data_IF_538626012098
#
_entry.id   IF_538626012098
#
_cell.length_a   1.000
_cell.length_b   1.000
_cell.length_c   1.000
_cell.angle_alpha   90.00
_cell.angle_beta   90.00
_cell.angle_gamma   90.00
#
_symmetry.space_group_name_H-M   'P 1'
#
loop_
_entity.id
_entity.type
_entity.pdbx_description
1 polymer ?
#
# COMPACT_ATOMS: atom_id res chain seq x y z
N UNK A 1 76.17 -68.98 41.60
CA UNK A 1 76.35 -70.47 41.68
C UNK A 1 75.10 -71.15 41.69
N UNK A 2 74.98 -71.80 40.43
CA UNK A 2 73.44 -72.93 40.17
C UNK A 2 72.34 -71.90 40.09
N UNK A 3 71.04 -72.23 38.95
CA UNK A 3 71.05 -73.40 38.23
C UNK A 3 69.76 -74.32 39.84
N UNK A 4 68.86 -74.12 39.38
CA UNK A 4 67.51 -74.67 38.09
C UNK A 4 65.91 -74.44 38.43
N UNK A 5 65.31 -74.75 37.40
CA UNK A 5 64.22 -74.76 37.03
C UNK A 5 63.31 -75.98 37.18
N UNK A 6 62.04 -75.96 37.24
CA UNK A 6 61.14 -76.87 36.47
C UNK A 6 60.06 -77.37 38.18
N UNK A 7 58.79 -77.57 38.37
CA UNK A 7 57.82 -77.92 36.94
C UNK A 7 56.52 -78.23 37.84
N UNK A 8 55.47 -77.60 36.87
CA UNK A 8 54.21 -78.22 37.38
C UNK A 8 52.81 -77.40 36.54
N UNK A 9 52.23 -77.12 35.58
CA UNK A 9 52.04 -78.27 34.85
C UNK A 9 50.95 -79.24 35.54
N UNK A 10 49.99 -79.13 34.99
CA UNK A 10 49.16 -79.26 33.34
C UNK A 10 47.80 -79.48 33.70
N UNK A 11 46.90 -79.07 33.03
CA UNK A 11 45.12 -79.91 32.33
C UNK A 11 44.23 -78.99 33.20
N UNK A 12 42.94 -78.71 32.55
CA UNK A 12 42.87 -78.45 30.98
C UNK A 12 41.40 -78.54 30.86
N UNK A 13 40.91 -77.72 29.73
CA UNK A 13 39.90 -77.64 29.07
C UNK A 13 39.69 -76.50 27.96
N UNK A 14 39.58 -76.74 27.17
CA UNK A 14 39.93 -76.25 25.38
C UNK A 14 38.95 -77.00 24.56
N UNK A 15 38.18 -76.72 23.66
CA UNK A 15 38.36 -75.15 22.71
C UNK A 15 37.11 -75.20 22.21
N UNK A 16 36.49 -73.83 21.41
CA UNK A 16 36.67 -74.03 20.16
C UNK A 16 36.20 -72.70 19.36
N UNK A 17 36.70 -72.31 18.31
CA UNK A 17 36.34 -71.42 17.34
C UNK A 17 36.20 -69.60 18.22
N UNK A 18 37.14 -68.85 17.74
CA UNK A 18 36.94 -68.04 16.40
C UNK A 18 36.64 -66.92 16.38
N UNK A 19 37.65 -65.84 16.21
CA UNK A 19 36.68 -64.11 16.08
C UNK A 19 36.43 -63.76 15.38
N UNK A 20 35.24 -62.32 15.57
CA UNK A 20 34.96 -61.53 14.78
C UNK A 20 34.20 -60.01 15.41
N UNK A 21 34.76 -59.44 15.41
CA UNK A 21 33.86 -58.11 15.67
C UNK A 21 32.93 -57.38 16.51
N UNK A 22 33.74 -56.26 17.19
CA UNK A 22 33.08 -55.41 17.98
C UNK A 22 32.08 -54.72 17.25
N UNK A 23 31.18 -54.79 17.15
CA UNK A 23 29.99 -53.33 16.41
C UNK A 23 29.99 -52.11 17.22
N UNK A 24 30.64 -51.20 16.89
CA UNK A 24 30.61 -49.75 17.33
C UNK A 24 28.98 -49.26 16.81
N UNK A 25 28.26 -48.78 18.28
CA UNK A 25 27.38 -48.36 17.76
C UNK A 25 27.10 -47.40 16.81
N UNK A 26 26.69 -47.47 15.30
CA UNK A 26 26.01 -46.54 14.65
C UNK A 26 25.22 -45.67 14.53
N UNK A 27 25.46 -44.97 14.81
CA UNK A 27 24.75 -43.03 14.89
C UNK A 27 23.79 -43.06 13.80
N UNK A 28 22.71 -43.27 13.58
CA UNK A 28 22.02 -43.38 12.17
C UNK A 28 22.55 -42.14 11.65
N UNK A 29 23.41 -41.77 10.91
CA UNK A 29 23.68 -40.84 9.57
C UNK A 29 22.75 -40.77 8.76
N UNK A 30 21.58 -40.94 8.92
CA UNK A 30 20.44 -40.35 8.21
C UNK A 30 19.57 -39.44 8.07
N UNK A 31 19.93 -38.26 9.31
CA UNK A 31 19.42 -36.94 9.09
C UNK A 31 20.35 -35.67 8.48
N UNK A 32 21.42 -36.38 8.10
CA UNK A 32 22.19 -35.08 7.23
C UNK A 32 21.72 -35.05 5.63
N UNK A 33 21.15 -35.62 4.99
CA UNK A 33 20.73 -35.47 3.94
C UNK A 33 19.53 -34.71 3.48
N UNK A 34 18.86 -35.18 4.35
CA UNK A 34 17.06 -34.13 4.52
C UNK A 34 17.25 -32.91 4.86
N UNK A 35 18.26 -32.45 5.28
CA UNK A 35 18.76 -31.40 6.10
C UNK A 35 19.19 -30.43 4.67
N UNK A 36 20.35 -31.07 3.94
CA UNK A 36 21.06 -30.39 2.86
C UNK A 36 19.58 -30.11 2.13
N UNK A 37 18.40 -30.76 1.43
CA UNK A 37 17.42 -30.69 0.68
C UNK A 37 16.91 -29.90 1.26
N UNK A 38 16.51 -29.67 2.76
CA UNK A 38 15.95 -28.13 2.88
C UNK A 38 16.57 -27.47 3.18
N UNK A 39 17.54 -26.87 3.42
CA UNK A 39 18.73 -25.69 2.93
C UNK A 39 18.76 -25.12 1.39
N UNK A 40 18.86 -26.08 1.13
CA UNK A 40 18.95 -26.01 -0.59
C UNK A 40 16.78 -25.37 -1.30
N UNK A 41 16.25 -26.33 -0.57
CA UNK A 41 14.90 -25.57 -1.09
C UNK A 41 14.47 -24.29 -0.29
N UNK A 42 15.34 -23.57 0.90
CA UNK A 42 14.93 -22.46 1.49
C UNK A 42 16.21 -21.79 0.78
N UNK A 43 17.23 -21.93 0.20
CA UNK A 43 17.96 -20.98 -1.13
C UNK A 43 17.20 -21.10 -2.32
N UNK A 44 16.44 -22.28 -2.90
CA UNK A 44 16.26 -21.44 -3.77
C UNK A 44 14.89 -20.74 -3.57
N UNK A 45 14.10 -20.87 -2.28
CA UNK A 45 12.67 -20.19 -2.28
C UNK A 45 13.02 -18.59 -1.94
N UNK A 46 14.47 -18.79 -1.24
CA UNK A 46 15.07 -17.18 -1.01
C UNK A 46 15.25 -16.55 -2.51
N UNK A 47 16.02 -17.11 -3.56
CA UNK A 47 16.28 -16.44 -4.56
C UNK A 47 15.04 -16.03 -5.38
N UNK A 48 13.99 -16.85 -5.66
CA UNK A 48 12.58 -16.66 -6.38
C UNK A 48 11.88 -16.09 -5.53
N UNK A 49 12.07 -15.46 -4.34
CA UNK A 49 11.18 -14.50 -3.21
C UNK A 49 12.03 -13.30 -4.02
N UNK A 50 13.45 -12.86 -3.66
CA UNK A 50 14.21 -11.97 -4.24
C UNK A 50 13.80 -11.81 -5.27
N UNK A 51 13.71 -12.88 -6.26
CA UNK A 51 13.85 -11.98 -8.07
C UNK A 51 11.85 -11.08 -8.27
N UNK A 52 11.18 -12.45 -7.53
CA UNK A 52 9.61 -11.60 -7.61
C UNK A 52 9.71 -10.56 -6.92
N UNK A 53 10.18 -10.13 -5.44
CA UNK A 53 10.36 -8.72 -5.06
C UNK A 53 11.03 -7.94 -6.02
N UNK A 54 12.21 -8.07 -6.89
CA UNK A 54 12.59 -7.32 -7.31
C UNK A 54 11.97 -6.99 -8.86
N UNK A 55 11.20 -7.62 -9.25
CA UNK A 55 10.09 -7.61 -10.51
C UNK A 55 8.69 -6.81 -9.45
N UNK A 56 8.93 -6.89 -8.86
CA UNK A 56 7.28 -6.20 -8.07
C UNK A 56 7.91 -4.04 -7.70
N UNK A 57 8.96 -4.29 -7.29
CA UNK A 57 9.95 -3.23 -6.96
C UNK A 57 10.22 -2.47 -8.17
N UNK A 58 9.64 -3.24 -9.31
CA UNK A 58 10.63 -2.61 -10.97
C UNK A 58 9.10 -2.31 -11.43
N UNK A 59 7.90 -3.15 -11.28
CA UNK A 59 6.64 -2.88 -12.23
C UNK A 59 5.55 -2.57 -11.19
N UNK A 60 5.33 -2.39 -9.83
CA UNK A 60 4.49 -2.22 -9.06
C UNK A 60 2.84 -3.08 -9.40
N UNK A 61 2.96 -3.82 -10.34
CA UNK A 61 2.06 -4.76 -10.73
C UNK A 61 1.01 -5.34 -9.61
N UNK A 62 1.19 -6.03 -8.32
CA UNK A 62 0.54 -6.48 -7.80
C UNK A 62 0.09 -5.40 -6.60
N UNK A 63 0.60 -4.51 -6.29
CA UNK A 63 0.11 -3.22 -5.54
C UNK A 63 -0.44 -2.83 -6.27
N UNK A 64 -0.30 -2.44 -7.28
CA UNK A 64 -1.12 -1.54 -7.84
C UNK A 64 -2.69 -2.38 -8.46
N UNK A 65 -2.75 -3.39 -8.87
CA UNK A 65 -3.83 -4.17 -8.69
C UNK A 65 -4.33 -4.54 -7.72
N UNK A 66 -3.95 -4.36 -6.66
CA UNK A 66 -4.83 -4.46 -5.35
C UNK A 66 -5.23 -2.84 -4.79
N UNK A 67 -4.51 -2.04 -4.65
CA UNK A 67 -5.25 -0.67 -4.38
C UNK A 67 -5.59 -0.22 -5.23
N UNK A 68 -6.16 -0.48 -7.05
CA UNK A 68 -7.00 -0.44 -7.91
C UNK A 68 -8.26 -0.78 -7.02
N UNK A 69 -7.93 -1.85 -6.77
CA UNK A 69 -9.23 -3.01 -6.55
C UNK A 69 -10.00 -2.32 -5.70
N UNK A 70 -8.89 -1.56 -4.45
CA UNK A 70 -9.59 -1.65 -3.20
C UNK A 70 -10.18 -0.29 -3.29
N UNK A 71 -9.61 0.90 -4.29
CA UNK A 71 -9.77 2.14 -4.66
C UNK A 71 -11.42 2.55 -5.30
N UNK A 72 -11.73 1.27 -5.87
CA UNK A 72 -12.65 1.03 -6.69
C UNK A 72 -14.12 1.26 -5.76
N UNK A 73 -13.69 0.59 -4.51
CA UNK A 73 -15.04 0.50 -3.65
C UNK A 73 -14.87 2.07 -2.91
N UNK A 74 -13.82 2.83 -2.79
CA UNK A 74 -14.19 4.01 -2.32
C UNK A 74 -14.68 4.88 -3.17
N UNK A 75 -16.37 4.98 -2.85
CA UNK A 75 -17.22 5.87 -3.74
C UNK A 75 -17.90 6.29 -3.26
N UNK A 76 -18.43 7.62 -3.85
CA UNK A 76 -19.54 8.43 -3.32
C UNK A 76 -20.44 8.46 -3.91
N UNK A 77 -21.95 9.01 -3.63
CA UNK A 77 -23.08 9.46 -4.33
C UNK A 77 -23.68 10.49 -3.99
N UNK A 78 -24.22 11.61 -5.27
CA UNK A 78 -24.86 13.11 -4.60
C UNK A 78 -26.52 12.23 -4.38
N UNK A 79 -26.67 12.00 -3.42
CA UNK A 79 -28.62 11.90 -2.90
C UNK A 79 -29.47 13.02 -2.25
N UNK A 80 -30.81 12.80 -2.35
CA UNK A 80 -31.86 13.88 -2.07
C UNK A 80 -31.37 14.09 -0.62
N UNK A 81 -31.51 15.37 -0.42
CA UNK A 81 -31.44 15.33 1.65
C UNK A 81 -30.37 15.63 2.31
N UNK A 82 -30.11 15.89 3.08
CA UNK A 82 -29.43 15.78 4.01
C UNK A 82 -28.96 14.38 4.18
N UNK A 83 -27.09 14.47 4.77
CA UNK A 83 -26.50 13.02 4.45
C UNK A 83 -25.17 12.97 5.96
N UNK A 84 -26.01 11.58 6.45
CA UNK A 84 -25.16 11.27 7.67
C UNK A 84 -23.96 11.09 7.51
N UNK A 85 -23.72 9.85 6.36
CA UNK A 85 -22.67 9.56 5.55
C UNK A 85 -21.59 10.02 4.84
N UNK A 86 -21.18 10.83 5.56
CA UNK A 86 -20.10 12.43 5.05
C UNK A 86 -19.24 12.70 6.27
N UNK A 87 -17.77 12.28 5.71
CA UNK A 87 -16.85 13.13 6.70
C UNK A 87 -16.37 14.30 6.14
N UNK A 88 -16.72 15.54 6.81
CA UNK A 88 -15.78 16.88 6.08
C UNK A 88 -14.29 16.58 6.74
N UNK A 89 -13.24 17.05 5.70
CA UNK A 89 -12.18 17.02 5.44
C UNK A 89 -11.70 18.39 6.97
N UNK A 90 -10.12 17.93 7.08
CA UNK A 90 -9.89 18.57 8.22
C UNK A 90 -8.89 19.50 7.79
N UNK A 91 -7.81 20.22 8.23
CA UNK A 91 -6.99 21.55 8.11
C UNK A 91 -6.26 21.50 6.79
N UNK A 92 -6.72 20.95 6.13
CA UNK A 92 -5.92 20.87 4.49
C UNK A 92 -5.77 21.80 3.86
N UNK A 93 -4.61 22.95 3.17
CA UNK A 93 -4.51 24.18 2.77
C UNK A 93 -5.39 24.13 1.31
N UNK A 94 -5.79 23.12 0.64
CA UNK A 94 -6.71 23.02 -0.49
C UNK A 94 -8.19 23.01 -0.16
N UNK A 95 -8.10 22.55 1.43
CA UNK A 95 -9.75 22.07 2.06
C UNK A 95 -10.08 23.71 2.63
N UNK A 96 -9.12 24.18 3.17
CA UNK A 96 -9.58 25.55 3.86
C UNK A 96 -9.84 26.74 2.34
N UNK A 97 -8.76 26.79 1.90
CA UNK A 97 -9.28 27.37 0.90
C UNK A 97 -10.11 27.61 -0.07
N UNK A 98 -10.69 26.15 -0.65
CA UNK A 98 -11.97 26.37 -0.74
C UNK A 98 -13.21 26.34 -0.35
N UNK A 99 -13.50 26.16 1.29
CA UNK A 99 -14.22 26.09 2.28
C UNK A 99 -14.51 24.98 2.78
N UNK A 100 -13.93 24.15 2.18
CA UNK A 100 -14.34 22.14 2.36
C UNK A 100 -14.32 22.30 4.28
N UNK A 101 -13.09 22.69 4.58
CA UNK A 101 -12.97 22.72 6.30
C UNK A 101 -14.25 23.27 7.07
N UNK A 102 -14.81 24.11 6.85
CA UNK A 102 -15.73 24.93 7.13
C UNK A 102 -17.04 24.58 6.61
N UNK A 103 -17.81 23.57 6.40
CA UNK A 103 -19.29 23.10 6.13
C UNK A 103 -19.71 22.20 7.10
N UNK A 104 -18.84 21.56 7.96
CA UNK A 104 -18.88 21.37 9.68
C UNK A 104 -19.99 22.64 10.12
N UNK A 105 -19.53 23.85 9.89
CA UNK A 105 -19.94 24.77 10.61
C UNK A 105 -21.27 26.14 9.96
N UNK A 106 -20.43 25.79 8.31
CA UNK A 106 -21.85 26.23 7.55
C UNK A 106 -23.02 25.55 7.16
N UNK A 107 -23.36 24.32 7.32
CA UNK A 107 -24.05 23.62 7.31
C UNK A 107 -25.42 23.86 8.28
N UNK A 108 -24.96 23.57 9.72
CA UNK A 108 -26.36 23.78 10.77
C UNK A 108 -26.06 25.82 10.79
N UNK A 109 -25.61 26.58 10.47
CA UNK A 109 -25.90 27.58 10.54
C UNK A 109 -26.84 28.03 9.24
N UNK A 110 -26.58 27.63 8.09
CA UNK A 110 -27.93 27.96 7.06
C UNK A 110 -29.16 27.33 7.36
N UNK A 111 -29.20 26.31 7.62
CA UNK A 111 -30.28 25.08 8.38
C UNK A 111 -31.26 26.18 9.47
N UNK A 112 -30.27 26.62 10.33
CA UNK A 112 -30.80 27.90 11.50
C UNK A 112 -31.69 28.44 11.25
N UNK A 113 -31.19 29.29 9.81
CA UNK A 113 -31.89 30.23 9.20
C UNK A 113 -32.79 29.84 7.70
N UNK A 114 -33.50 29.00 7.94
CA UNK A 114 -34.46 27.98 7.03
C UNK A 114 -33.75 27.81 5.52
N UNK A 115 -32.46 27.96 5.24
CA UNK A 115 -31.93 26.95 3.90
C UNK A 115 -32.32 25.76 4.34
N UNK A 116 -32.73 24.68 3.25
CA UNK A 116 -32.92 23.64 3.01
C UNK A 116 -31.70 22.71 2.27
N UNK A 117 -31.12 21.53 2.50
CA UNK A 117 -29.63 20.93 2.00
C UNK A 117 -31.10 20.26 1.16
N UNK A 118 -30.86 20.52 -0.51
CA UNK A 118 -31.46 19.75 -1.40
C UNK A 118 -30.97 18.44 -2.03
N UNK A 119 -30.00 18.69 -1.77
CA UNK A 119 -29.19 17.23 -2.12
C UNK A 119 -27.58 17.42 -1.31
N UNK A 120 -26.83 16.04 -0.99
CA UNK A 120 -25.77 15.78 -0.03
C UNK A 120 -24.99 15.01 -0.72
N UNK A 121 -23.62 14.53 -0.74
CA UNK A 121 -22.82 13.46 -0.96
C UNK A 121 -23.13 12.33 -0.03
N UNK A 122 -23.56 10.82 0.06
CA UNK A 122 -23.14 10.15 0.64
C UNK A 122 -22.17 9.09 0.68
N UNK A 123 -20.76 9.01 1.27
CA UNK A 123 -20.04 8.06 0.90
C UNK A 123 -20.12 6.24 0.75
N UNK A 124 -19.56 5.45 0.17
CA UNK A 124 -19.96 4.03 0.71
C UNK A 124 -19.49 4.03 1.91
N UNK A 125 -19.51 2.70 2.74
CA UNK A 125 -19.40 2.14 4.27
C UNK A 125 -17.60 2.18 3.89
N UNK A 126 -17.05 2.03 3.04
CA UNK A 126 -15.91 1.14 2.52
C UNK A 126 -14.73 3.02 2.49
N UNK A 127 -15.58 3.70 2.04
CA UNK A 127 -15.19 5.39 2.05
C UNK A 127 -15.41 5.72 3.33
N UNK A 128 -16.53 5.60 4.23
CA UNK A 128 -16.19 6.17 5.75
C UNK A 128 -15.39 5.55 6.58
N UNK A 129 -15.39 4.08 6.71
CA UNK A 129 -14.26 3.51 7.02
C UNK A 129 -12.87 4.35 6.98
N UNK A 130 -12.72 3.99 5.46
CA UNK A 130 -11.35 4.61 5.21
C UNK A 130 -11.28 6.12 5.42
N UNK A 131 -11.77 6.76 5.48
CA UNK A 131 -11.38 8.38 6.33
C UNK A 131 -11.68 8.44 7.57
N UNK A 132 -12.43 7.56 8.19
CA UNK A 132 -12.26 7.46 9.74
C UNK A 132 -11.06 7.28 10.31
N UNK A 133 -10.15 6.16 9.40
CA UNK A 133 -8.76 6.50 9.34
C UNK A 133 -8.17 6.99 9.33
N UNK A 134 -8.35 8.32 9.13
CA UNK A 134 -7.74 9.91 8.38
C UNK A 134 -6.75 10.27 7.43
N UNK A 135 -7.27 8.55 6.02
CA UNK A 135 -7.04 8.63 4.83
C UNK A 135 -7.62 10.12 4.19
N UNK A 136 -6.68 10.51 2.89
CA UNK A 136 -7.39 11.93 2.16
C UNK A 136 -8.29 10.86 1.14
N UNK A 137 -9.60 11.56 0.86
CA UNK A 137 -10.40 10.97 0.16
C UNK A 137 -9.74 10.64 -1.83
N UNK A 138 -9.83 9.92 -1.94
CA UNK A 138 -9.35 9.90 -3.59
C UNK A 138 -11.12 9.85 -4.58
N UNK A 139 -10.74 11.61 -4.75
CA UNK A 139 -11.85 12.30 -5.33
C UNK A 139 -11.73 13.51 -6.21
N UNK A 140 -11.75 13.66 -7.18
CA UNK A 140 -11.17 14.61 -8.03
C UNK A 140 -11.34 16.01 -7.46
N UNK A 141 -10.14 16.64 -7.33
CA UNK A 141 -10.19 17.64 -6.70
C UNK A 141 -10.64 19.07 -7.85
N UNK A 142 -11.66 19.88 -6.95
CA UNK A 142 -11.56 21.02 -8.17
C UNK A 142 -10.66 21.94 -7.96
N UNK A 143 -10.36 22.50 -9.38
CA UNK A 143 -9.53 23.26 -9.58
C UNK A 143 -9.62 25.13 -9.32
N UNK A 144 -10.52 25.21 -9.14
CA UNK A 144 -11.96 26.18 -9.42
C UNK A 144 -13.28 25.96 -8.00
N UNK A 145 -13.15 27.18 -7.31
CA UNK A 145 -14.50 26.87 -6.20
C UNK A 145 -15.47 28.37 -6.97
N UNK A 146 -16.55 28.37 -6.16
CA UNK A 146 -16.79 30.33 -6.13
C UNK A 146 -18.42 29.89 -6.06
N UNK A 147 -18.68 31.55 -5.68
CA UNK A 147 -20.66 31.18 -4.97
C UNK A 147 -20.85 32.20 -6.77
N UNK A 148 -22.33 31.09 -6.81
CA UNK A 148 -22.91 31.72 -7.67
C UNK A 148 -24.23 31.89 -7.06
N UNK A 149 -25.10 33.47 -7.32
CA UNK A 149 -26.31 33.56 -6.78
C UNK A 149 -26.68 34.11 -7.81
N UNK A 150 -28.01 33.13 -8.12
CA UNK A 150 -28.78 33.86 -9.33
C UNK A 150 -30.49 33.85 -8.96
N UNK A 151 -31.46 34.92 -9.71
CA UNK A 151 -32.98 35.27 -9.42
C UNK A 151 -33.64 34.10 -9.02
N UNK A 152 -34.76 33.77 -9.23
CA UNK A 152 -35.98 33.21 -9.76
C UNK A 152 -36.31 32.65 -10.95
N UNK A 153 -35.64 32.99 -12.42
CA UNK A 153 -35.63 33.16 -13.72
C UNK A 153 -33.98 32.08 -14.01
N UNK A 154 -33.45 31.94 -12.82
CA UNK A 154 -31.74 31.53 -12.88
C UNK A 154 -30.61 32.76 -13.73
N UNK A 155 -31.33 33.78 -13.48
CA UNK A 155 -30.29 35.02 -14.20
C UNK A 155 -29.24 35.30 -13.04
N UNK A 156 -28.00 35.21 -13.21
CA UNK A 156 -26.98 35.49 -12.51
C UNK A 156 -26.94 37.12 -11.46
N UNK A 157 -26.91 37.19 -10.48
CA UNK A 157 -26.81 38.22 -9.34
C UNK A 157 -25.41 38.44 -9.10
N UNK A 158 -25.04 37.79 -8.81
CA UNK A 158 -23.56 37.39 -8.15
C UNK A 158 -22.84 36.16 -8.74
N UNK A 159 -21.58 36.83 -8.88
CA UNK A 159 -21.18 35.24 -9.15
C UNK A 159 -19.64 36.18 -8.26
N UNK A 160 -18.82 34.88 -8.18
CA UNK A 160 -17.76 34.94 -7.46
C UNK A 160 -17.22 33.44 -7.76
N UNK A 161 -15.82 33.93 -8.52
CA UNK A 161 -14.97 32.52 -8.70
C UNK A 161 -13.43 32.67 -8.18
N UNK A 162 -13.01 31.71 -7.56
CA UNK A 162 -11.53 31.46 -7.23
C UNK A 162 -11.11 29.98 -7.17
N UNK A 163 -10.06 30.00 -7.61
CA UNK A 163 -8.63 31.64 -8.31
C UNK A 163 -9.41 32.26 -9.23
N UNK A 164 -9.52 33.61 -9.53
CA UNK A 164 -10.06 34.50 -10.19
C UNK A 164 -9.24 34.05 -11.72
N UNK A 165 -8.13 33.56 -11.75
CA UNK A 165 -7.23 33.43 -12.87
C UNK A 165 -7.06 31.86 -12.98
N UNK A 166 -7.48 31.28 -13.89
CA UNK A 166 -7.73 29.60 -14.23
C UNK A 166 -7.58 29.70 -16.13
N UNK A 167 -7.04 28.19 -16.26
CA UNK A 167 -7.27 27.68 -17.57
C UNK A 167 -8.27 26.60 -17.14
N UNK A 168 -9.12 26.16 -17.75
CA UNK A 168 -10.19 25.45 -17.94
C UNK A 168 -10.01 24.16 -18.14
N UNK A 169 -8.48 24.18 -19.07
CA UNK A 169 -7.94 22.74 -19.51
C UNK A 169 -6.23 22.96 -19.99
N UNK A 170 -6.10 22.22 -20.31
CA UNK A 170 -4.37 22.20 -20.72
C UNK A 170 -4.50 23.16 -21.80
N UNK A 171 -5.15 22.32 -22.51
CA UNK A 171 -4.99 23.37 -23.84
C UNK A 171 -5.69 25.05 -23.76
N UNK A 172 -6.28 25.59 -22.73
CA UNK A 172 -6.23 26.77 -22.87
C UNK A 172 -5.06 27.68 -22.28
N UNK A 173 -4.63 26.88 -21.80
CA UNK A 173 -2.88 27.68 -21.36
C UNK A 173 -1.88 28.04 -22.68
N UNK A 174 -1.76 29.39 -22.38
CA UNK A 174 -1.14 29.94 -23.68
C UNK A 174 0.24 28.70 -23.76
N UNK A 175 0.37 28.75 -25.05
CA UNK A 175 1.89 27.79 -24.86
C UNK A 175 3.28 28.37 -24.64
N UNK A 176 3.46 29.81 -24.55
CA UNK A 176 4.34 30.70 -23.79
C UNK A 176 4.77 30.24 -22.68
N UNK A 177 3.24 30.26 -22.12
CA UNK A 177 3.05 29.88 -20.81
C UNK A 177 3.72 28.64 -20.49
N UNK A 178 3.37 27.80 -21.05
CA UNK A 178 3.97 26.00 -20.95
C UNK A 178 5.59 25.83 -21.32
N UNK A 179 6.12 26.15 -22.34
CA UNK A 179 7.16 26.20 -22.85
C UNK A 179 7.93 27.17 -21.91
N UNK A 180 7.76 27.93 -21.14
CA UNK A 180 8.36 29.07 -20.23
C UNK A 180 8.41 28.09 -19.08
N UNK A 181 7.50 27.46 -18.59
CA UNK A 181 7.40 26.34 -17.34
C UNK A 181 8.66 24.78 -17.33
N UNK A 182 8.00 25.01 -19.04
CA UNK A 182 9.11 23.27 -19.05
C UNK A 182 10.82 23.48 -19.21
N UNK A 183 10.60 24.96 -19.88
CA UNK A 183 12.24 25.60 -19.44
C UNK A 183 12.86 25.55 -18.35
N UNK A 184 11.93 26.30 -17.69
CA UNK A 184 12.56 26.57 -16.23
C UNK A 184 12.56 24.98 -15.32
N UNK A 185 11.69 24.05 -15.30
CA UNK A 185 10.85 22.73 -14.78
C UNK A 185 11.53 21.60 -15.25
N UNK A 186 11.82 21.58 -16.30
CA UNK A 186 12.09 19.97 -16.80
C UNK A 186 12.34 20.43 -18.59
N UNK A 187 13.65 21.05 -19.24
CA UNK A 187 14.01 21.67 -20.40
C UNK A 187 14.08 20.55 -21.33
N UNK A 188 13.87 18.75 -20.66
CA UNK A 188 14.03 17.85 -21.87
C UNK A 188 12.54 17.25 -22.59
N UNK A 189 11.61 18.30 -22.13
CA UNK A 189 10.26 17.53 -22.78
C UNK A 189 9.80 18.97 -23.84
N UNK A 190 10.96 19.95 -24.49
CA UNK A 190 10.87 20.82 -24.74
C UNK A 190 11.02 20.22 -26.39
N UNK A 191 12.34 19.29 -26.17
CA UNK A 191 12.95 18.26 -27.12
C UNK A 191 11.90 17.45 -27.88
N UNK A 192 11.25 17.32 -28.97
CA UNK A 192 10.84 16.51 -29.45
C UNK A 192 11.87 15.25 -30.10
N UNK A 193 11.39 13.76 -29.44
CA UNK A 193 12.30 13.07 -29.69
C UNK A 193 12.16 12.35 -30.81
#
# INVERSE_FOLDING_TARGET
>A
MGALWQTGSTTAAQPTDSPDDQSLPQIPRRRRRGWRWFWLLLVVGLVALAYAASREVRSSKWQAREFSRVAATLVYTVQPGPSDAIVYPGDGPFDKRLGYSALGDFLPRLRQRNYLIQSQAHFSQDLLDYTRHGLFVPYAEKIQAGLSISDCRAQPLYQFNYPQQFYPSFSAIPPVIVSSLLFIENRDLLDPA
#
